data_IF_329989349990
#
_entry.id   IF_329989349990
#
_cell.length_a   1.000
_cell.length_b   1.000
_cell.length_c   1.000
_cell.angle_alpha   90.00
_cell.angle_beta   90.00
_cell.angle_gamma   90.00
#
_symmetry.space_group_name_H-M   'P 1'
#
loop_
_entity.id
_entity.type
_entity.pdbx_description
1 polymer ?
#
# COMPACT_ATOMS: atom_id res chain seq x y z
N UNK A 1 -33.63 -16.21 -36.87
CA UNK A 1 -33.64 -14.72 -35.67
C UNK A 1 -32.41 -14.81 -35.04
N UNK A 2 -31.64 -15.78 -35.10
CA UNK A 2 -30.03 -15.75 -34.05
C UNK A 2 -29.05 -15.09 -34.00
N UNK A 3 -29.18 -14.50 -35.48
CA UNK A 3 -27.22 -13.45 -35.68
C UNK A 3 -27.53 -12.24 -34.97
N UNK A 4 -29.01 -11.53 -35.19
CA UNK A 4 -29.40 -10.14 -34.70
C UNK A 4 -28.67 -10.28 -33.35
N UNK A 5 -29.23 -10.71 -32.85
CA UNK A 5 -29.22 -10.62 -30.83
C UNK A 5 -27.51 -10.88 -30.34
N UNK A 6 -26.80 -11.39 -30.99
CA UNK A 6 -25.33 -11.90 -30.57
C UNK A 6 -24.45 -10.86 -31.35
N UNK A 7 -24.65 -10.11 -32.13
CA UNK A 7 -23.84 -8.83 -32.78
C UNK A 7 -24.53 -7.55 -32.33
N UNK A 8 -25.54 -7.38 -31.53
CA UNK A 8 -26.36 -6.29 -31.14
C UNK A 8 -25.66 -6.36 -29.19
N UNK A 9 -25.21 -7.75 -28.51
CA UNK A 9 -24.59 -8.26 -27.03
C UNK A 9 -23.55 -7.77 -27.46
N UNK A 10 -22.67 -8.09 -28.62
CA UNK A 10 -21.21 -8.39 -28.73
C UNK A 10 -20.83 -6.07 -28.72
N UNK A 11 -21.39 -5.40 -29.33
CA UNK A 11 -21.83 -3.87 -29.97
C UNK A 11 -21.93 -3.90 -28.58
N UNK A 12 -23.19 -4.26 -28.00
CA UNK A 12 -23.28 -3.15 -26.32
C UNK A 12 -22.39 -3.72 -25.29
N UNK A 13 -21.17 -4.72 -25.27
CA UNK A 13 -20.08 -4.79 -24.82
C UNK A 13 -18.86 -4.07 -24.90
N UNK A 14 -18.92 -3.93 -26.22
CA UNK A 14 -17.78 -2.80 -27.14
C UNK A 14 -18.40 -1.41 -26.84
N UNK A 15 -19.27 -0.77 -26.83
CA UNK A 15 -19.10 0.49 -26.66
C UNK A 15 -19.32 0.47 -24.54
N UNK A 16 -19.85 -0.43 -23.92
CA UNK A 16 -19.22 -0.06 -22.41
C UNK A 16 -17.84 -0.19 -22.48
N UNK A 17 -17.23 -1.13 -23.30
CA UNK A 17 -15.87 -1.10 -22.83
C UNK A 17 -15.33 0.18 -23.80
N UNK A 18 -15.76 1.02 -24.59
CA UNK A 18 -15.40 1.89 -25.17
C UNK A 18 -15.14 3.49 -24.21
N UNK A 19 -16.47 3.63 -22.85
CA UNK A 19 -17.10 4.47 -22.52
C UNK A 19 -15.69 3.86 -21.08
N UNK A 20 -14.75 2.90 -21.00
CA UNK A 20 -13.88 2.72 -20.04
C UNK A 20 -12.74 3.53 -20.63
N UNK A 21 -12.65 4.87 -21.53
CA UNK A 21 -11.23 5.91 -21.84
C UNK A 21 -10.58 5.70 -20.53
N UNK A 22 -9.32 5.38 -20.16
CA UNK A 22 -8.02 5.50 -19.81
C UNK A 22 -7.47 7.06 -20.88
N UNK A 23 -7.91 8.18 -19.98
CA UNK A 23 -7.44 9.31 -20.29
C UNK A 23 -5.44 8.85 -20.41
N UNK A 24 -4.91 8.75 -21.28
CA UNK A 24 -3.63 8.61 -21.86
C UNK A 24 -3.44 10.02 -22.11
N UNK A 25 -2.69 11.05 -21.45
CA UNK A 25 -2.09 12.00 -21.46
C UNK A 25 -0.69 11.74 -21.36
N UNK A 26 0.08 11.96 -22.06
CA UNK A 26 1.32 12.15 -21.98
C UNK A 26 2.01 13.43 -22.14
N UNK A 27 2.48 13.84 -21.13
CA UNK A 27 3.36 15.15 -20.82
C UNK A 27 4.11 14.76 -20.04
N UNK A 28 5.50 15.70 -20.83
CA UNK A 28 6.84 15.62 -19.80
C UNK A 28 6.97 16.50 -18.88
N UNK A 29 8.06 15.85 -18.24
CA UNK A 29 7.75 17.22 -16.44
C UNK A 29 8.60 18.49 -17.34
N UNK A 30 7.99 19.37 -17.23
CA UNK A 30 8.68 20.51 -16.62
C UNK A 30 10.05 20.87 -15.97
N UNK A 31 11.24 20.94 -16.06
CA UNK A 31 12.41 21.09 -15.40
C UNK A 31 12.23 22.29 -14.64
N UNK A 32 12.50 22.61 -12.96
CA UNK A 32 12.20 23.95 -12.93
C UNK A 32 13.25 23.41 -11.69
N UNK A 33 14.63 24.25 -11.60
CA UNK A 33 15.30 24.66 -11.07
C UNK A 33 14.76 25.33 -9.69
N UNK A 34 15.05 25.01 -8.47
CA UNK A 34 15.32 25.49 -7.31
C UNK A 34 16.19 25.30 -6.56
N UNK A 35 17.38 26.26 -6.94
CA UNK A 35 18.38 26.07 -5.95
C UNK A 35 18.25 27.06 -4.76
N UNK A 36 18.61 27.06 -3.59
CA UNK A 36 18.05 27.05 -2.16
C UNK A 36 18.84 26.47 -0.83
N UNK A 37 20.04 26.41 -1.23
CA UNK A 37 20.61 26.08 -0.06
C UNK A 37 21.34 26.89 0.72
N UNK A 38 20.56 27.10 2.32
CA UNK A 38 21.22 28.21 3.45
C UNK A 38 21.63 27.02 4.64
N UNK A 39 22.52 26.84 4.68
CA UNK A 39 23.30 26.45 6.31
C UNK A 39 22.24 27.55 6.85
N UNK A 40 21.92 27.33 8.03
CA UNK A 40 21.82 28.09 9.52
C UNK A 40 22.32 26.66 10.46
N UNK A 41 23.36 27.31 11.29
CA UNK A 41 24.23 26.77 12.46
C UNK A 41 22.95 27.06 13.64
N UNK A 42 23.52 26.19 13.80
CA UNK A 42 23.13 26.01 16.04
C UNK A 42 23.34 27.41 16.59
N UNK A 43 21.94 27.83 17.10
CA UNK A 43 22.07 28.75 18.51
C UNK A 43 21.11 28.12 19.62
N UNK A 44 21.98 27.46 20.37
CA UNK A 44 21.42 27.49 21.53
C UNK A 44 20.28 28.70 22.49
N UNK A 45 19.26 28.77 22.64
CA UNK A 45 18.50 29.72 23.82
C UNK A 45 17.16 29.14 24.04
N UNK A 46 17.70 28.67 25.46
CA UNK A 46 16.55 28.25 26.28
C UNK A 46 15.75 29.22 27.03
N UNK A 47 14.79 29.84 26.38
CA UNK A 47 13.58 30.54 27.33
C UNK A 47 12.58 30.24 27.31
N UNK A 48 12.16 29.51 29.04
CA UNK A 48 10.94 29.09 29.18
C UNK A 48 9.81 30.16 29.49
N UNK A 49 8.76 30.23 28.40
CA UNK A 49 7.84 30.67 28.85
C UNK A 49 6.66 30.50 29.06
N UNK A 50 5.66 29.99 29.70
CA UNK A 50 4.36 29.20 30.28
C UNK A 50 3.61 30.16 29.16
N UNK A 51 2.72 29.82 28.11
CA UNK A 51 1.25 29.86 28.20
C UNK A 51 0.68 28.31 27.34
N UNK A 52 -0.29 28.19 27.41
CA UNK A 52 -0.65 26.90 27.55
C UNK A 52 -1.56 26.38 25.78
N UNK A 53 0.07 26.30 24.93
CA UNK A 53 -0.82 25.31 23.86
C UNK A 53 0.45 24.06 24.08
N UNK A 54 0.10 23.04 24.49
CA UNK A 54 1.09 21.80 24.19
C UNK A 54 1.11 21.55 22.54
N UNK A 55 2.64 22.54 22.21
CA UNK A 55 2.15 21.99 21.07
C UNK A 55 3.05 20.16 20.85
N UNK A 56 2.27 19.51 20.39
CA UNK A 56 3.01 18.53 20.16
C UNK A 56 3.70 18.25 19.00
N UNK A 57 5.11 18.33 19.11
CA UNK A 57 6.50 17.96 17.92
C UNK A 57 6.29 16.40 18.05
N UNK A 58 5.27 16.24 17.27
CA UNK A 58 5.40 14.36 16.45
C UNK A 58 5.21 14.92 14.96
N UNK A 59 6.00 13.59 14.53
CA UNK A 59 6.03 13.75 13.10
C UNK A 59 5.06 12.86 12.41
N UNK A 60 3.74 13.47 11.73
CA UNK A 60 2.67 12.78 10.94
C UNK A 60 3.59 11.65 10.31
N UNK A 61 4.16 11.81 9.68
CA UNK A 61 4.58 11.19 8.39
C UNK A 61 5.78 9.81 9.10
N UNK A 62 6.53 10.15 10.14
CA UNK A 62 7.03 9.44 10.62
C UNK A 62 6.24 8.12 11.31
N UNK A 63 4.95 8.65 11.99
CA UNK A 63 4.34 7.92 12.50
C UNK A 63 3.75 7.09 11.84
N UNK A 64 2.94 7.52 10.50
CA UNK A 64 2.46 6.85 9.55
C UNK A 64 3.10 5.18 9.31
N UNK A 65 4.63 5.66 8.84
CA UNK A 65 5.89 5.06 8.61
C UNK A 65 6.22 4.14 9.47
N UNK A 66 5.92 4.38 10.91
CA UNK A 66 6.08 3.27 11.97
C UNK A 66 4.98 2.33 12.09
N UNK A 67 3.74 3.12 12.22
CA UNK A 67 2.31 2.19 11.89
C UNK A 67 2.77 1.33 10.82
N UNK A 68 2.99 1.64 9.12
CA UNK A 68 3.15 0.88 8.35
C UNK A 68 3.91 -0.29 8.62
N UNK A 69 5.08 0.04 9.01
CA UNK A 69 5.80 -1.51 9.60
C UNK A 69 5.15 -2.78 10.77
N UNK A 70 4.68 -1.82 11.56
CA UNK A 70 3.88 -2.49 12.39
C UNK A 70 2.78 -3.65 11.54
N UNK A 71 2.12 -2.82 10.91
CA UNK A 71 1.05 -3.54 10.17
C UNK A 71 1.25 -4.76 9.09
N UNK A 72 2.67 -4.13 8.54
CA UNK A 72 3.13 -5.08 7.39
C UNK A 72 3.84 -6.08 8.02
N UNK A 73 4.69 -6.03 8.98
CA UNK A 73 5.51 -6.71 9.46
C UNK A 73 5.79 -7.50 11.00
N UNK A 74 4.68 -6.66 11.65
CA UNK A 74 4.69 -7.23 13.28
C UNK A 74 3.09 -7.81 12.98
N UNK A 75 2.62 -7.42 12.93
CA UNK A 75 1.10 -7.68 12.90
C UNK A 75 0.42 -9.51 12.43
N UNK A 76 0.79 -9.40 11.43
CA UNK A 76 0.68 -11.17 10.86
C UNK A 76 1.36 -12.09 11.82
N UNK A 77 2.54 -11.66 12.56
CA UNK A 77 2.69 -12.77 13.60
C UNK A 77 1.89 -12.68 14.51
N UNK A 78 1.76 -11.15 14.94
CA UNK A 78 1.01 -11.11 16.43
C UNK A 78 -0.51 -11.77 16.10
N UNK A 79 -1.44 -11.54 14.86
CA UNK A 79 -2.41 -12.26 14.44
C UNK A 79 -2.17 -14.22 14.53
N UNK A 80 -0.89 -14.44 14.01
CA UNK A 80 -0.94 -16.11 14.00
C UNK A 80 -0.56 -16.71 15.14
N UNK A 81 0.25 -16.03 16.35
CA UNK A 81 0.17 -16.72 17.40
C UNK A 81 -0.71 -16.00 18.60
N UNK A 82 -2.21 -15.45 17.81
CA UNK A 82 -3.38 -15.08 18.61
C UNK A 82 -2.80 -14.31 19.60
N UNK A 83 -2.07 -13.85 19.45
CA UNK A 83 -1.53 -12.57 21.12
C UNK A 83 -2.57 -11.78 20.96
N UNK A 84 -3.02 -10.93 22.36
CA UNK A 84 -3.47 -9.97 22.55
C UNK A 84 -2.29 -8.61 22.64
N UNK A 85 -2.05 -7.92 22.35
CA UNK A 85 -1.48 -6.93 22.69
C UNK A 85 -1.76 -5.61 23.79
N UNK A 86 -1.27 -5.89 24.93
CA UNK A 86 -1.36 -5.10 25.77
C UNK A 86 -1.75 -3.58 25.83
N UNK A 87 -3.10 -3.06 26.22
CA UNK A 87 -3.09 -1.88 26.12
C UNK A 87 -1.94 -0.71 26.92
N UNK A 88 -1.61 -1.10 27.55
CA UNK A 88 0.27 -0.03 28.21
C UNK A 88 1.22 -0.39 27.26
N UNK A 89 1.01 -1.06 26.27
CA UNK A 89 1.86 -1.61 24.99
C UNK A 89 1.79 0.08 24.16
N UNK A 90 3.62 0.42 24.20
CA UNK A 90 3.44 1.58 22.82
C UNK A 90 3.46 1.48 21.76
N UNK A 91 3.35 0.30 21.23
CA UNK A 91 3.16 -0.14 19.33
C UNK A 91 1.68 -0.70 19.82
N UNK A 92 0.57 -0.57 20.56
CA UNK A 92 -0.92 -1.12 20.71
C UNK A 92 -1.79 -0.08 19.59
N UNK A 93 -2.86 -0.31 18.82
CA UNK A 93 -3.11 0.88 17.93
C UNK A 93 -3.96 1.85 18.23
N UNK A 94 -5.01 1.35 19.82
CA UNK A 94 -5.42 2.72 20.39
C UNK A 94 -4.36 3.98 21.00
N UNK A 95 -3.38 3.65 21.29
CA UNK A 95 -2.02 4.34 21.74
C UNK A 95 -1.66 5.11 20.90
N UNK A 96 -1.70 5.15 19.34
CA UNK A 96 -1.31 6.20 18.35
C UNK A 96 -2.53 7.56 18.16
N UNK A 97 -1.24 8.54 18.33
CA UNK A 97 -1.91 9.81 18.30
C UNK A 97 -2.57 10.20 17.28
N UNK A 98 -1.93 9.43 16.14
CA UNK A 98 -2.71 10.12 14.86
C UNK A 98 -3.89 8.96 14.28
N UNK A 99 -4.02 7.89 14.70
CA UNK A 99 -4.92 6.76 14.50
C UNK A 99 -5.76 6.89 13.72
N UNK A 100 -6.80 7.76 15.03
CA UNK A 100 -8.09 7.79 14.32
C UNK A 100 -8.42 9.37 13.25
N UNK A 101 -7.12 10.03 12.79
CA UNK A 101 -7.52 11.06 11.83
C UNK A 101 -6.71 10.19 10.67
N UNK A 102 -5.89 9.14 10.72
CA UNK A 102 -5.15 8.70 9.29
C UNK A 102 -6.30 7.72 8.80
N UNK A 103 -7.42 6.96 10.16
CA UNK A 103 -8.29 6.06 9.53
C UNK A 103 -9.58 7.28 9.00
N UNK A 104 -9.66 8.36 9.33
CA UNK A 104 -10.61 9.16 8.72
C UNK A 104 -10.11 10.22 7.51
N UNK A 105 -8.77 9.38 6.42
CA UNK A 105 -8.39 9.94 5.57
C UNK A 105 -9.41 8.63 4.14
N UNK A 106 -10.10 9.45 3.35
CA UNK A 106 -10.80 9.07 2.15
C UNK A 106 -9.86 9.28 1.05
N UNK A 107 -9.62 8.31 0.24
CA UNK A 107 -9.10 8.64 -1.04
C UNK A 107 -10.29 8.31 -1.55
N UNK A 108 -10.41 9.35 -2.37
CA UNK A 108 -12.12 9.10 -3.59
C UNK A 108 -11.37 9.29 -4.73
N UNK A 109 -10.42 9.56 -5.19
CA UNK A 109 -10.18 9.37 -6.74
C UNK A 109 -8.38 10.05 -6.53
N UNK A 110 -7.40 9.59 -7.98
CA UNK A 110 -6.12 9.73 -8.09
C UNK A 110 -5.77 10.82 -7.41
N UNK A 111 -6.58 12.30 -7.59
CA UNK A 111 -5.98 13.64 -7.22
C UNK A 111 -7.25 13.89 -6.14
N UNK A 112 -7.99 13.28 -5.68
CA UNK A 112 -9.07 13.60 -4.69
C UNK A 112 -9.01 12.81 -3.06
N UNK A 113 -8.35 13.47 -2.07
CA UNK A 113 -8.07 13.36 -0.95
C UNK A 113 -9.99 13.97 -0.22
N UNK A 114 -10.41 12.82 0.91
CA UNK A 114 -11.36 13.89 1.47
C UNK A 114 -11.24 13.79 2.72
N UNK A 115 -11.50 14.43 3.75
CA UNK A 115 -12.18 14.60 5.12
C UNK A 115 -12.85 14.05 5.40
N UNK A 116 -12.93 12.91 6.71
CA UNK A 116 -13.87 11.88 6.90
C UNK A 116 -14.80 13.01 8.19
N UNK A 117 -14.11 13.77 8.90
CA UNK A 117 -15.08 14.47 9.86
C UNK A 117 -16.14 15.55 9.26
N UNK A 118 -15.19 16.71 7.70
CA UNK A 118 -15.89 17.48 7.47
C UNK A 118 -16.71 17.40 6.43
N UNK A 119 -15.97 16.16 5.37
CA UNK A 119 -16.40 15.81 4.38
C UNK A 119 -15.54 17.15 3.25
N UNK A 120 -14.75 17.64 3.69
CA UNK A 120 -13.57 18.28 2.45
C UNK A 120 -12.78 17.89 1.61
N UNK A 121 -12.73 18.13 0.38
CA UNK A 121 -12.18 17.45 -0.52
C UNK A 121 -10.73 18.48 -0.77
N UNK A 122 -9.73 17.73 -1.15
CA UNK A 122 -8.38 18.47 -1.21
C UNK A 122 -7.87 17.47 -2.62
N UNK A 123 -6.79 17.90 -3.01
CA UNK A 123 -5.96 17.45 -4.30
C UNK A 123 -4.93 16.63 -4.13
N UNK A 124 -4.27 16.67 -2.92
CA UNK A 124 -3.13 15.48 -2.43
C UNK A 124 -3.62 15.56 -0.92
N UNK A 125 -2.98 14.48 -0.67
CA UNK A 125 -2.59 13.65 1.02
C UNK A 125 -2.25 14.91 2.10
N UNK A 126 -1.00 15.94 1.39
CA UNK A 126 -0.08 16.80 2.14
C UNK A 126 -1.05 17.88 2.96
N UNK A 127 -1.93 18.43 1.69
CA UNK A 127 -2.92 19.27 1.89
C UNK A 127 -4.18 18.73 2.98
N UNK A 128 -4.49 17.49 2.93
CA UNK A 128 -5.49 17.17 3.93
C UNK A 128 -4.60 16.92 5.56
N UNK A 129 -3.55 16.43 5.78
CA UNK A 129 -2.54 16.60 6.79
C UNK A 129 -2.66 17.91 7.19
N UNK A 130 -2.31 19.00 6.36
CA UNK A 130 -1.83 20.26 6.92
C UNK A 130 -3.73 20.53 7.59
N UNK A 131 -4.77 20.38 6.99
CA UNK A 131 -6.09 20.55 7.27
C UNK A 131 -6.69 19.43 8.48
N UNK A 132 -6.04 18.78 8.44
CA UNK A 132 -6.32 18.05 10.14
C UNK A 132 -5.47 18.77 11.56
N UNK A 133 -4.38 19.20 10.93
CA UNK A 133 -3.12 19.88 12.03
C UNK A 133 -4.04 21.13 12.18
N UNK A 134 -4.83 21.82 11.22
CA UNK A 134 -4.85 23.21 11.54
C UNK A 134 -6.71 22.82 11.99
N UNK A 135 -7.37 22.09 11.47
CA UNK A 135 -9.16 22.54 12.01
C UNK A 135 -9.54 21.43 12.62
N UNK A 136 -8.44 20.13 12.85
CA UNK A 136 -9.22 18.61 13.50
C UNK A 136 -8.47 18.75 14.67
N UNK A 137 -7.31 19.20 15.22
CA UNK A 137 -6.13 19.02 16.61
C UNK A 137 -6.52 19.16 17.88
N UNK A 138 -7.59 19.47 17.91
CA UNK A 138 -8.51 19.43 18.99
C UNK A 138 -9.35 17.73 19.73
N UNK A 139 -9.57 17.44 18.16
CA UNK A 139 -9.79 15.39 18.39
C UNK A 139 -8.50 14.49 18.54
N UNK A 140 -7.33 15.39 18.92
CA UNK A 140 -6.21 14.61 19.21
C UNK A 140 -6.23 14.39 20.95
N UNK A 141 -6.38 12.90 21.69
CA UNK A 141 -5.69 12.73 22.87
C UNK A 141 -4.62 12.87 23.01
N UNK A 142 -3.60 13.85 22.88
CA UNK A 142 -2.76 13.81 23.18
C UNK A 142 -2.33 13.79 24.75
N UNK A 143 -3.18 13.42 26.49
CA UNK A 143 -2.82 12.87 27.41
C UNK A 143 -2.45 11.94 27.75
N UNK A 144 -3.67 10.95 26.72
CA UNK A 144 -3.38 9.33 26.57
C UNK A 144 -2.91 8.68 25.61
N UNK A 145 -3.09 9.57 24.32
CA UNK A 145 -2.00 8.67 23.09
C UNK A 145 -0.61 9.04 23.01
N UNK A 146 -0.16 8.57 22.63
CA UNK A 146 1.86 8.89 22.42
C UNK A 146 1.98 8.65 20.89
N UNK A 147 3.19 9.54 20.58
CA UNK A 147 3.72 9.52 19.46
C UNK A 147 4.20 8.47 18.67
N UNK A 148 3.95 7.74 17.96
CA UNK A 148 4.57 6.44 17.17
C UNK A 148 6.01 7.30 16.39
N UNK A 149 6.14 8.30 16.28
CA UNK A 149 7.15 8.77 15.12
C UNK A 149 8.73 8.73 16.66
N UNK A 150 8.05 8.86 17.48
CA UNK A 150 9.23 8.30 19.13
C UNK A 150 9.97 7.13 18.44
N UNK A 151 9.33 5.87 18.14
CA UNK A 151 9.66 4.41 18.26
C UNK A 151 10.63 4.68 16.58
N UNK A 152 10.31 5.46 16.04
CA UNK A 152 10.91 5.24 14.61
C UNK A 152 12.58 4.57 14.33
N UNK A 153 13.17 5.49 15.60
CA UNK A 153 14.62 4.60 15.75
C UNK A 153 15.06 3.29 16.19
N UNK A 154 14.26 2.83 16.60
CA UNK A 154 13.98 1.18 17.23
C UNK A 154 13.25 0.82 15.72
N UNK A 155 12.07 0.78 15.22
CA UNK A 155 11.56 0.10 13.96
C UNK A 155 12.27 0.54 12.70
N UNK A 156 13.20 1.26 12.43
CA UNK A 156 13.75 1.48 10.80
C UNK A 156 12.80 1.95 10.51
N UNK A 157 12.40 3.41 10.51
CA UNK A 157 11.04 3.95 9.85
C UNK A 157 11.46 4.64 8.69
N UNK A 158 13.45 5.33 8.55
CA UNK A 158 13.63 5.63 7.45
C UNK A 158 13.75 4.66 6.50
N UNK A 159 14.19 3.41 6.13
CA UNK A 159 14.02 1.96 5.49
C UNK A 159 12.37 2.33 4.52
N UNK A 160 12.02 2.78 5.20
CA UNK A 160 10.29 2.73 4.74
C UNK A 160 9.78 4.23 3.86
N UNK A 161 10.23 5.43 4.57
CA UNK A 161 10.43 6.34 4.08
C UNK A 161 11.41 6.69 2.67
N UNK A 162 12.77 6.36 3.03
CA UNK A 162 13.61 6.55 1.79
C UNK A 162 13.94 5.90 1.21
N UNK A 163 13.13 6.17 0.03
CA UNK A 163 14.37 5.37 -1.28
C UNK A 163 15.35 5.29 -1.57
N UNK A 164 15.79 6.72 -1.44
CA UNK A 164 17.34 6.90 -1.53
C UNK A 164 18.05 6.89 -0.06
N UNK A 165 18.22 6.08 0.71
CA UNK A 165 19.25 5.90 1.98
C UNK A 165 20.52 6.24 1.16
N UNK A 166 21.08 7.51 1.42
CA UNK A 166 22.53 7.91 1.25
C UNK A 166 22.88 7.29 2.58
N UNK A 167 23.62 5.92 2.27
CA UNK A 167 24.00 5.53 3.71
C UNK A 167 25.27 6.05 4.34
N UNK A 168 24.71 7.04 5.19
CA UNK A 168 25.22 8.06 6.31
C UNK A 168 26.43 7.17 6.94
N UNK A 169 27.51 7.43 7.50
CA UNK A 169 28.29 6.34 8.45
C UNK A 169 27.77 6.35 9.66
N UNK A 170 27.68 4.75 9.98
CA UNK A 170 26.72 4.22 11.27
C UNK A 170 27.48 5.34 12.17
N UNK A 171 26.34 5.54 13.18
CA UNK A 171 26.88 6.21 14.70
C UNK A 171 26.74 5.60 15.28
N UNK A 172 27.31 4.73 16.37
CA UNK A 172 27.87 3.63 17.30
C UNK A 172 27.04 4.57 18.76
N UNK A 173 26.84 5.02 18.71
CA UNK A 173 26.03 5.81 20.07
C UNK A 173 24.05 6.19 19.71
N UNK A 174 24.36 6.25 18.19
CA UNK A 174 23.05 6.10 17.72
C UNK A 174 22.17 4.76 17.66
N UNK A 175 22.94 3.60 17.15
CA UNK A 175 22.90 2.68 17.02
C UNK A 175 22.60 1.91 18.45
N UNK A 176 23.23 2.04 19.12
CA UNK A 176 23.24 1.71 20.93
C UNK A 176 22.46 2.22 21.67
N UNK A 177 22.03 3.18 21.51
CA UNK A 177 20.35 4.20 21.79
C UNK A 177 19.26 3.24 21.78
N UNK A 178 18.96 3.18 19.89
CA UNK A 178 17.77 3.02 19.57
C UNK A 178 17.69 1.20 19.35
N UNK A 179 18.79 0.48 19.83
CA UNK A 179 18.89 -0.72 20.16
C UNK A 179 17.65 -0.89 22.27
N UNK A 180 18.66 -0.25 22.53
CA UNK A 180 18.01 -0.15 23.82
C UNK A 180 16.28 -0.04 23.87
N UNK A 181 16.02 1.21 23.26
CA UNK A 181 14.55 1.57 23.02
C UNK A 181 14.32 -0.04 22.17
N UNK A 182 14.30 -0.58 21.25
CA UNK A 182 13.95 -1.83 20.53
C UNK A 182 13.59 -2.54 21.88
N UNK A 183 14.53 -2.93 22.59
CA UNK A 183 14.40 -3.94 23.39
C UNK A 183 13.80 -3.76 24.42
N UNK A 184 13.65 -3.05 24.72
CA UNK A 184 12.26 -1.66 26.07
C UNK A 184 11.26 -1.98 25.44
N UNK A 185 10.72 -2.16 24.53
CA UNK A 185 9.63 -1.95 23.48
C UNK A 185 9.67 -3.62 23.90
N UNK A 186 10.04 -4.50 23.52
CA UNK A 186 10.13 -5.81 23.32
C UNK A 186 9.55 -6.58 24.53
N UNK A 187 10.26 -5.71 25.83
CA UNK A 187 9.70 -6.29 26.96
C UNK A 187 8.65 -5.58 27.56
N UNK A 188 8.12 -4.50 27.10
CA UNK A 188 7.12 -4.21 27.31
C UNK A 188 5.84 -4.38 26.89
N UNK A 189 5.75 -4.83 25.46
CA UNK A 189 4.91 -4.99 24.94
C UNK A 189 4.78 -6.70 24.74
N UNK A 190 5.77 -7.37 24.78
CA UNK A 190 5.52 -9.16 24.69
C UNK A 190 6.71 -9.66 25.77
N UNK A 191 5.84 -9.50 27.13
CA UNK A 191 7.15 -9.98 28.25
C UNK A 191 7.14 -11.27 28.11
N UNK A 192 7.99 -11.52 28.15
CA UNK A 192 8.88 -13.61 28.47
C UNK A 192 7.78 -13.95 29.31
N UNK A 193 7.49 -13.47 30.77
CA UNK A 193 6.21 -13.80 31.49
C UNK A 193 4.54 -13.59 30.86
N UNK A 194 4.32 -13.15 30.12
CA UNK A 194 3.08 -13.51 29.60
C UNK A 194 3.02 -14.37 29.06
N UNK A 195 3.78 -15.73 28.79
CA UNK A 195 3.29 -17.18 28.70
C UNK A 195 3.85 -17.48 26.75
N UNK A 196 4.08 -18.29 26.30
CA UNK A 196 4.67 -19.25 25.15
C UNK A 196 4.56 -18.42 24.17
N UNK A 197 3.25 -17.81 23.73
CA UNK A 197 2.81 -17.02 22.95
C UNK A 197 3.82 -15.17 22.66
N UNK A 198 3.52 -14.88 23.95
CA UNK A 198 4.31 -14.06 24.46
C UNK A 198 5.92 -13.48 24.10
N UNK A 199 6.74 -15.05 24.88
CA UNK A 199 7.76 -15.39 24.98
C UNK A 199 8.23 -15.52 23.13
N UNK A 200 7.24 -15.89 22.33
CA UNK A 200 7.99 -16.58 20.97
C UNK A 200 7.62 -15.09 20.05
N UNK A 201 7.21 -14.25 20.24
CA UNK A 201 6.98 -12.78 19.94
C UNK A 201 7.82 -11.73 20.43
N UNK A 202 8.05 -12.12 21.60
CA UNK A 202 9.62 -11.54 22.05
C UNK A 202 10.85 -11.74 21.54
N UNK A 203 11.40 -13.24 21.46
CA UNK A 203 12.62 -12.99 20.41
C UNK A 203 12.19 -12.71 18.84
N UNK A 204 11.14 -13.03 18.05
CA UNK A 204 10.43 -12.65 16.59
C UNK A 204 11.12 -11.17 16.74
N UNK A 205 10.65 -10.07 17.51
CA UNK A 205 10.94 -8.70 17.82
C UNK A 205 11.98 -8.65 17.95
N UNK A 206 12.82 -9.07 18.91
CA UNK A 206 14.21 -8.98 19.23
C UNK A 206 15.04 -9.36 17.15
N UNK A 207 15.10 -10.30 17.36
CA UNK A 207 15.85 -11.13 15.93
C UNK A 207 14.97 -9.76 14.46
N UNK A 208 13.86 -9.58 14.40
CA UNK A 208 13.57 -8.78 13.47
C UNK A 208 13.84 -7.55 13.22
N UNK A 209 13.51 -6.79 14.45
CA UNK A 209 14.12 -5.25 14.31
C UNK A 209 15.35 -4.72 15.21
N UNK A 210 15.34 -5.63 16.15
CA UNK A 210 16.60 -4.88 16.98
C UNK A 210 17.94 -5.49 16.74
N UNK A 211 18.24 -6.92 16.38
CA UNK A 211 19.67 -7.25 15.93
C UNK A 211 20.22 -6.16 14.65
N UNK A 212 19.02 -5.76 14.03
CA UNK A 212 19.46 -4.63 13.08
C UNK A 212 20.71 -3.47 13.93
N UNK A 213 19.95 -3.04 14.81
CA UNK A 213 21.00 -1.86 15.61
C UNK A 213 22.27 -2.42 16.01
N UNK A 214 23.05 -2.54 15.26
CA UNK A 214 24.23 -2.22 15.11
C UNK A 214 25.03 -1.95 13.89
N UNK A 215 26.12 -1.28 13.89
CA UNK A 215 27.79 -0.71 13.19
C UNK A 215 28.42 -1.59 12.23
N UNK A 216 28.02 -3.23 12.66
CA UNK A 216 28.92 -3.92 12.74
C UNK A 216 28.16 -5.73 11.80
N UNK A 217 28.19 -5.14 10.24
CA UNK A 217 27.41 -6.06 9.65
C UNK A 217 26.22 -5.70 8.96
N UNK A 218 26.73 -6.23 8.02
CA UNK A 218 24.92 -5.85 6.17
C UNK A 218 23.94 -6.35 6.94
N UNK A 219 22.96 -6.86 7.86
CA UNK A 219 21.58 -7.38 8.23
C UNK A 219 20.76 -6.40 7.94
N UNK A 220 19.95 -6.90 6.60
CA UNK A 220 18.99 -6.12 6.15
C UNK A 220 17.58 -5.92 7.55
N UNK A 221 17.61 -4.68 7.90
CA UNK A 221 15.88 -4.77 8.61
C UNK A 221 15.06 -5.24 7.99
N UNK A 222 14.24 -6.18 8.61
CA UNK A 222 12.87 -7.09 8.11
C UNK A 222 13.44 -8.23 6.88
N UNK A 223 14.29 -8.82 7.70
CA UNK A 223 14.49 -10.24 7.25
C UNK A 223 13.31 -11.19 6.92
N UNK A 224 12.62 -11.44 7.67
CA UNK A 224 11.15 -12.37 7.44
C UNK A 224 10.25 -11.24 6.81
N UNK A 225 9.44 -11.93 5.78
CA UNK A 225 9.14 -11.13 5.27
C UNK A 225 7.43 -10.52 5.34
N UNK A 226 7.15 -9.84 4.39
CA UNK A 226 6.72 -8.57 4.44
C UNK A 226 4.66 -9.24 4.53
N UNK A 227 3.69 -8.85 5.21
CA UNK A 227 2.29 -9.26 4.54
C UNK A 227 2.11 -9.17 2.99
N UNK A 228 2.51 -10.18 1.91
CA UNK A 228 1.86 -9.82 0.67
C UNK A 228 0.62 -9.14 0.24
N UNK A 229 0.13 -8.45 0.18
CA UNK A 229 -0.65 -8.15 -0.44
C UNK A 229 -1.17 -8.45 -2.19
N UNK A 230 -1.43 -9.48 -1.57
CA UNK A 230 -2.33 -9.72 -3.42
C UNK A 230 -2.93 -8.68 -3.61
N UNK A 231 -1.99 -8.31 -4.84
CA UNK A 231 -3.16 -6.95 -5.52
C UNK A 231 -4.65 -7.63 -6.04
N UNK A 232 -5.67 -7.54 -5.23
CA UNK A 232 -6.77 -7.89 -6.09
C UNK A 232 -7.08 -7.58 -7.28
N UNK A 233 -6.38 -6.72 -7.83
CA UNK A 233 -6.74 -6.63 -9.38
C UNK A 233 -5.66 -7.78 -10.20
N UNK A 234 -4.94 -8.50 -9.61
CA UNK A 234 -4.43 -9.30 -10.16
C UNK A 234 -4.56 -10.30 -10.20
N UNK A 235 -5.58 -10.55 -8.96
CA UNK A 235 -6.38 -12.00 -8.67
C UNK A 235 -7.59 -11.79 -10.13
N UNK A 236 -7.97 -10.32 -9.91
CA UNK A 236 -9.28 -10.28 -11.09
C UNK A 236 -8.84 -10.29 -12.47
N UNK A 237 -7.67 -9.99 -12.96
CA UNK A 237 -7.58 -10.37 -14.68
C UNK A 237 -6.70 -12.02 -14.26
N UNK A 238 -6.34 -12.48 -13.42
CA UNK A 238 -5.92 -14.21 -13.65
C UNK A 238 -6.98 -14.79 -14.00
N UNK A 239 -8.15 -14.76 -12.95
CA UNK A 239 -9.60 -15.37 -13.29
C UNK A 239 -10.08 -14.73 -14.58
N UNK A 240 -9.85 -13.36 -14.89
CA UNK A 240 -10.54 -12.62 -16.38
C UNK A 240 -9.95 -13.57 -17.48
N UNK A 241 -8.37 -13.65 -17.26
CA UNK A 241 -7.55 -14.24 -18.70
C UNK A 241 -8.15 -15.75 -18.06
N UNK A 242 -8.52 -16.50 -17.33
CA UNK A 242 -8.78 -17.87 -17.13
C UNK A 242 -10.05 -18.44 -17.95
N UNK A 243 -10.68 -17.40 -18.20
CA UNK A 243 -12.40 -17.24 -18.71
C UNK A 243 -12.27 -16.93 -20.45
N UNK A 244 -11.32 -16.06 -20.41
CA UNK A 244 -11.33 -15.72 -22.10
C UNK A 244 -10.62 -16.50 -22.91
N UNK A 245 -9.51 -16.98 -22.42
CA UNK A 245 -8.48 -17.90 -23.01
C UNK A 245 -9.24 -18.91 -23.84
N UNK A 246 -9.95 -19.41 -22.66
CA UNK A 246 -11.08 -20.98 -23.58
C UNK A 246 -11.51 -20.45 -24.59
N UNK A 247 -12.68 -19.60 -24.45
CA UNK A 247 -13.55 -18.66 -24.74
C UNK A 247 -13.00 -18.42 -26.61
N UNK A 248 -11.88 -17.96 -26.74
CA UNK A 248 -11.28 -17.53 -27.59
C UNK A 248 -10.80 -18.99 -28.56
N UNK A 249 -10.12 -19.81 -28.00
CA UNK A 249 -9.88 -21.04 -28.26
C UNK A 249 -11.47 -21.84 -29.31
N UNK A 250 -12.06 -21.80 -28.35
CA UNK A 250 -13.33 -22.28 -28.57
C UNK A 250 -14.10 -21.63 -29.90
N UNK A 251 -13.90 -20.34 -29.65
CA UNK A 251 -14.51 -19.03 -31.03
C UNK A 251 -13.67 -19.72 -32.30
N UNK A 252 -12.35 -19.77 -32.07
CA UNK A 252 -11.46 -20.21 -32.95
C UNK A 252 -12.00 -21.35 -33.82
N UNK A 253 -12.34 -22.53 -32.94
CA UNK A 253 -12.17 -24.27 -33.08
C UNK A 253 -13.87 -24.16 -33.81
N UNK A 254 -14.75 -23.21 -33.69
CA UNK A 254 -15.51 -23.23 -34.08
C UNK A 254 -15.92 -22.12 -35.54
N UNK A 255 -14.98 -21.48 -35.79
CA UNK A 255 -14.86 -20.78 -37.09
C UNK A 255 -14.43 -21.35 -38.06
N UNK A 256 -13.35 -22.36 -37.88
CA UNK A 256 -12.52 -22.99 -38.30
C UNK A 256 -13.22 -24.35 -38.80
N UNK A 257 -13.90 -24.81 -37.93
CA UNK A 257 -14.76 -26.29 -38.01
C UNK A 257 -15.74 -25.15 -39.35
N UNK A 258 -16.64 -24.69 -38.85
CA UNK A 258 -17.65 -23.71 -39.91
C UNK A 258 -16.82 -23.35 -41.44
N UNK A 259 -15.84 -22.84 -41.66
CA UNK A 259 -15.15 -23.03 -42.71
C UNK A 259 -15.09 -24.05 -43.23
N UNK A 260 -14.56 -25.30 -42.36
CA UNK A 260 -14.42 -26.68 -43.22
C UNK A 260 -15.84 -27.34 -43.99
N UNK A 261 -17.04 -26.82 -43.20
CA UNK A 261 -18.02 -27.45 -43.65
C UNK A 261 -19.13 -26.17 -44.79
N UNK A 262 -18.50 -24.94 -45.02
CA UNK A 262 -18.54 -24.38 -45.71
C UNK A 262 -17.88 -24.83 -46.86
N UNK A 263 -16.58 -25.41 -47.20
CA UNK A 263 -15.56 -25.60 -48.26
C UNK A 263 -16.43 -26.93 -49.20
N UNK A 264 -17.11 -28.00 -47.62
CA UNK A 264 -17.80 -29.30 -48.18
C UNK A 264 -19.11 -28.92 -48.79
N UNK A 265 -19.70 -27.52 -48.33
CA UNK A 265 -20.48 -27.43 -49.49
C UNK A 265 -20.78 -27.22 -50.50
N UNK A 266 -19.81 -25.97 -50.81
CA UNK A 266 -19.31 -25.34 -52.22
C UNK A 266 -18.93 -26.61 -53.28
N UNK A 267 -17.83 -27.71 -52.29
CA UNK A 267 -17.34 -28.72 -53.28
C UNK A 267 -18.25 -29.46 -53.82
N UNK A 268 -19.68 -29.98 -53.93
CA UNK A 268 -20.71 -30.84 -54.28
C UNK A 268 -21.73 -30.14 -55.48
N UNK A 269 -21.24 -28.73 -55.95
CA UNK A 269 -21.80 -28.52 -57.03
C UNK A 269 -20.61 -28.24 -58.76
N UNK A 270 -20.16 -29.59 -58.52
CA UNK A 270 -19.59 -29.74 -59.53
C UNK A 270 -20.66 -30.16 -61.47
N UNK A 271 -20.84 -29.34 -62.10
CA UNK A 271 -21.69 -29.52 -63.06
C UNK A 271 -21.94 -30.82 -63.74
N UNK A 272 -23.57 -30.96 -63.61
CA UNK A 272 -24.31 -32.12 -64.70
C UNK A 272 -24.93 -31.57 -65.46
N UNK A 273 -24.51 -30.15 -66.39
CA UNK A 273 -25.44 -30.03 -67.40
C UNK A 273 -24.72 -29.82 -68.86
N UNK A 274 -25.05 -31.04 -69.23
CA UNK A 274 -25.26 -31.04 -70.62
C UNK A 274 -26.21 -32.38 -71.57
N UNK A 275 -27.09 -31.80 -71.23
CA UNK A 275 -27.90 -32.54 -72.22
C UNK A 275 -27.77 -32.54 -73.75
N UNK A 276 -27.87 -34.03 -74.28
CA UNK A 276 -27.69 -34.12 -75.70
C UNK A 276 -28.72 -33.99 -76.43
N UNK A 277 -28.51 -32.92 -77.49
CA UNK A 277 -29.89 -33.25 -78.54
C UNK A 277 -30.27 -34.62 -79.23
N UNK A 278 -31.33 -34.72 -79.62
CA UNK A 278 -31.52 -36.08 -80.42
C UNK A 278 -31.73 -35.89 -82.06
N UNK A 279 -30.93 -36.74 -82.83
CA UNK A 279 -31.17 -37.39 -83.82
C UNK A 279 -30.20 -38.42 -84.67
#
# INVERSE_FOLDING_TARGET
MGRSASLLSMLLCLWVCLQLRPTTSSISPPLHTNQGFQESTNSRNVKQDQDGIHEVHCSRERSRAAWKIIEEYLMPFVEKEGYQISSSCRLHHENDLYRDQEQHKIHVDINEWRCGYCKKSFYAENYLDKHFDNRHYNLLNVSQNKCLADVCGALHCDHVMDSKLQMTKCNPAAAARNRHLCESLADGCFPVSGGPSASRLHEFFLRQFCDAHTCTGGRKPFSRGRKKRTSVFYLCISILTLMLLPLFYFFVYLYQRGLRRGAQNFRRISESGRKKKPT
#
